data_IF_758012410190
#
_entry.id   IF_758012410190
#
_cell.length_a   1.000
_cell.length_b   1.000
_cell.length_c   1.000
_cell.angle_alpha   90.00
_cell.angle_beta   90.00
_cell.angle_gamma   90.00
#
_symmetry.space_group_name_H-M   'P 1'
#
loop_
_entity.id
_entity.type
_entity.pdbx_description
1 polymer ?
#
# COMPACT_ATOMS: atom_id res chain seq x y z
N UNK A 1 -25.85 20.60 -31.58
CA UNK A 1 -26.44 20.42 -30.38
C UNK A 1 -26.47 19.03 -29.29
N UNK A 2 -27.14 18.10 -29.76
CA UNK A 2 -27.15 16.76 -29.58
C UNK A 2 -25.80 16.06 -29.57
N UNK A 3 -24.69 16.35 -29.91
CA UNK A 3 -23.67 15.49 -29.17
C UNK A 3 -22.74 16.04 -28.06
N UNK A 4 -23.39 17.24 -27.92
CA UNK A 4 -22.67 17.87 -26.48
C UNK A 4 -23.18 16.89 -25.40
N UNK A 5 -24.75 16.80 -25.36
CA UNK A 5 -25.50 16.25 -24.23
C UNK A 5 -25.51 14.77 -24.38
N UNK A 6 -24.83 14.29 -25.47
CA UNK A 6 -24.50 12.66 -25.58
C UNK A 6 -23.55 12.40 -24.90
N UNK A 7 -22.28 13.17 -24.78
CA UNK A 7 -21.42 12.95 -24.36
C UNK A 7 -21.00 13.65 -22.76
N UNK A 8 -21.67 14.75 -22.65
CA UNK A 8 -21.90 14.72 -21.03
C UNK A 8 -22.94 13.30 -20.37
N UNK A 9 -23.62 12.92 -21.19
CA UNK A 9 -24.64 11.96 -20.46
C UNK A 9 -24.02 10.69 -20.30
N UNK A 10 -22.77 11.03 -21.25
CA UNK A 10 -21.81 9.26 -21.00
C UNK A 10 -20.89 9.99 -20.29
N UNK A 11 -20.00 10.93 -20.21
CA UNK A 11 -19.11 11.45 -18.91
C UNK A 11 -19.67 10.83 -17.66
N UNK A 12 -21.46 11.39 -17.04
CA UNK A 12 -21.84 11.73 -16.26
C UNK A 12 -22.16 9.73 -15.68
N UNK A 13 -22.78 8.89 -16.75
CA UNK A 13 -22.38 7.29 -16.77
C UNK A 13 -21.29 6.54 -16.27
N UNK A 14 -20.25 7.11 -17.40
CA UNK A 14 -18.57 6.95 -16.75
C UNK A 14 -18.25 7.64 -14.94
N UNK A 15 -18.67 8.25 -14.81
CA UNK A 15 -18.17 9.60 -13.68
C UNK A 15 -19.00 8.23 -12.78
N UNK A 16 -20.83 7.56 -12.89
CA UNK A 16 -21.16 7.19 -11.88
C UNK A 16 -20.84 5.71 -11.81
N UNK A 17 -20.29 5.07 -13.16
CA UNK A 17 -19.77 3.89 -13.41
C UNK A 17 -18.39 3.56 -12.56
N UNK A 18 -17.52 4.55 -11.99
CA UNK A 18 -16.24 4.42 -11.42
C UNK A 18 -16.50 5.01 -10.67
N UNK A 19 -17.49 5.78 -9.64
CA UNK A 19 -18.33 5.84 -8.59
C UNK A 19 -18.88 4.61 -8.11
N UNK A 20 -19.79 3.66 -8.81
CA UNK A 20 -20.08 2.57 -8.83
C UNK A 20 -18.37 1.18 -8.35
N UNK A 21 -17.91 1.36 -9.14
CA UNK A 21 -16.72 0.74 -9.19
C UNK A 21 -15.33 0.79 -8.05
N UNK A 22 -15.96 2.36 -7.33
CA UNK A 22 -14.78 2.64 -6.01
C UNK A 22 -16.11 2.00 -4.86
N UNK A 23 -17.33 2.50 -5.20
CA UNK A 23 -17.80 1.47 -4.01
C UNK A 23 -18.08 -0.08 -4.20
N UNK A 24 -16.68 -0.57 -4.32
CA UNK A 24 -16.07 -1.94 -4.80
C UNK A 24 -15.08 -2.29 -3.85
N UNK A 25 -14.54 -1.84 -3.41
CA UNK A 25 -13.52 -2.11 -2.22
C UNK A 25 -13.49 -3.00 -1.27
N UNK A 26 -15.53 -2.27 -0.45
CA UNK A 26 -16.07 -2.99 0.17
C UNK A 26 -16.49 -4.73 -0.27
N UNK A 27 -16.82 -4.82 -1.51
CA UNK A 27 -17.19 -6.18 -1.75
C UNK A 27 -15.55 -6.94 -2.15
N UNK A 28 -14.82 -6.18 -2.63
CA UNK A 28 -13.21 -6.73 -2.54
C UNK A 28 -12.75 -7.40 -1.08
N UNK A 29 -12.30 -6.25 -0.60
CA UNK A 29 -12.69 -6.71 1.13
C UNK A 29 -13.58 -7.41 1.16
N UNK A 30 -15.02 -7.64 1.23
CA UNK A 30 -15.52 -9.18 1.42
C UNK A 30 -15.30 -9.96 0.60
N UNK A 31 -15.15 -10.08 -0.88
CA UNK A 31 -15.09 -11.16 -1.98
C UNK A 31 -13.49 -12.18 -1.20
N UNK A 32 -12.87 -11.06 -0.72
CA UNK A 32 -11.51 -11.85 -0.28
C UNK A 32 -10.78 -11.88 1.58
N UNK A 33 -12.01 -11.52 1.89
CA UNK A 33 -11.96 -11.69 3.30
C UNK A 33 -11.93 -13.03 3.77
N UNK A 34 -12.33 -13.96 3.44
CA UNK A 34 -12.36 -15.49 3.32
C UNK A 34 -11.23 -15.79 2.80
N UNK A 35 -10.53 -15.57 1.91
CA UNK A 35 -9.41 -15.85 1.75
C UNK A 35 -8.00 -15.29 1.90
N UNK A 36 -8.17 -13.81 2.46
CA UNK A 36 -7.21 -13.31 3.80
C UNK A 36 -7.35 -14.07 4.90
N UNK A 37 -8.77 -13.96 5.42
CA UNK A 37 -8.78 -14.69 6.51
C UNK A 37 -7.88 -16.62 6.57
N UNK A 38 -8.40 -17.37 5.11
CA UNK A 38 -7.60 -18.11 4.87
C UNK A 38 -6.01 -18.65 5.34
N UNK A 39 -5.81 -17.54 4.39
CA UNK A 39 -4.40 -17.42 4.16
C UNK A 39 -2.96 -16.81 5.15
N UNK A 40 -3.79 -16.29 6.26
CA UNK A 40 -3.38 -15.67 7.35
C UNK A 40 -2.96 -17.29 8.45
N UNK A 41 -4.37 -17.77 8.26
CA UNK A 41 -4.27 -19.03 9.19
C UNK A 41 -2.96 -20.32 8.62
N UNK A 42 -3.31 -20.23 7.65
CA UNK A 42 -2.11 -21.32 6.56
C UNK A 42 -0.70 -20.59 6.98
N UNK A 43 -0.77 -19.41 6.75
CA UNK A 43 0.65 -19.02 6.98
C UNK A 43 1.18 -19.09 8.25
N UNK A 44 0.38 -18.84 9.50
CA UNK A 44 0.67 -19.00 10.74
C UNK A 44 0.92 -20.36 11.06
N UNK A 45 0.03 -21.29 10.66
CA UNK A 45 -0.02 -22.31 10.94
C UNK A 45 1.59 -22.90 10.07
N UNK A 46 1.89 -22.57 9.30
CA UNK A 46 3.54 -22.82 8.51
C UNK A 46 4.51 -22.34 9.17
N UNK A 47 4.42 -21.21 9.54
CA UNK A 47 5.84 -20.51 10.06
C UNK A 47 5.38 -19.66 11.00
N UNK A 48 4.39 -20.09 12.10
CA UNK A 48 4.08 -19.37 13.18
C UNK A 48 3.03 -18.11 13.02
N UNK A 49 2.69 -17.82 14.48
CA UNK A 49 2.08 -16.90 14.57
C UNK A 49 2.54 -15.53 14.88
N UNK A 50 2.29 -14.52 14.39
CA UNK A 50 2.81 -13.13 14.60
C UNK A 50 2.21 -12.31 15.40
N UNK A 51 3.03 -12.06 16.53
CA UNK A 51 2.69 -11.11 17.58
C UNK A 51 2.94 -9.63 17.37
N UNK A 52 3.20 -8.17 18.10
CA UNK A 52 3.32 -7.27 18.34
C UNK A 52 4.53 -7.46 18.11
N UNK A 53 5.33 -7.35 18.77
CA UNK A 53 7.09 -7.93 18.17
C UNK A 53 7.30 -7.83 16.85
N UNK A 54 6.60 -8.10 15.97
CA UNK A 54 6.65 -8.37 14.04
C UNK A 54 6.38 -7.17 13.53
N UNK A 55 5.98 -6.54 14.17
CA UNK A 55 5.55 -4.71 13.67
C UNK A 55 6.94 -4.55 13.88
N UNK A 56 8.00 -4.41 14.56
CA UNK A 56 9.23 -3.58 14.98
C UNK A 56 9.06 -2.09 15.54
N UNK A 57 8.10 -1.66 16.68
CA UNK A 57 7.59 -0.49 16.72
C UNK A 57 6.96 0.71 15.61
N UNK A 58 6.55 0.31 14.34
CA UNK A 58 5.87 0.59 12.97
C UNK A 58 4.78 0.33 13.55
N UNK A 59 3.94 1.68 13.55
CA UNK A 59 2.82 1.42 13.66
C UNK A 59 1.63 1.07 12.28
N UNK A 60 0.33 0.42 12.74
CA UNK A 60 0.01 0.29 11.12
C UNK A 60 -1.39 1.05 10.93
N UNK A 61 -1.44 1.76 9.99
CA UNK A 61 -2.07 2.59 8.98
C UNK A 61 -2.66 1.97 7.94
N UNK A 62 -3.82 2.72 7.67
CA UNK A 62 -4.31 1.88 6.47
C UNK A 62 -5.00 2.95 5.59
N UNK A 63 -4.64 2.97 4.29
CA UNK A 63 -5.43 3.77 3.54
C UNK A 63 -6.75 4.15 3.50
N UNK A 64 -7.14 2.86 3.34
CA UNK A 64 -9.07 2.46 4.14
C UNK A 64 -9.68 3.19 4.72
N UNK A 65 -9.01 3.65 6.26
CA UNK A 65 -9.23 4.93 7.07
C UNK A 65 -9.86 5.76 6.78
N UNK A 66 -9.55 6.27 5.49
CA UNK A 66 -10.17 7.67 5.04
C UNK A 66 -10.92 7.80 3.65
N UNK A 67 -11.94 7.38 4.00
CA UNK A 67 -12.97 6.94 2.74
C UNK A 67 -13.27 8.92 2.93
N UNK A 68 -13.17 9.15 1.57
CA UNK A 68 -13.79 11.00 0.62
C UNK A 68 -12.58 11.68 0.56
N UNK A 69 -11.72 11.28 1.00
CA UNK A 69 -10.32 11.87 0.97
C UNK A 69 -9.42 11.72 -0.50
N UNK A 70 -8.99 12.21 -0.51
CA UNK A 70 -8.41 11.98 -2.27
C UNK A 70 -6.58 12.53 -2.04
N UNK A 71 -6.12 11.58 -3.08
CA UNK A 71 -4.69 11.47 -2.73
C UNK A 71 -4.12 13.49 -3.27
N UNK A 72 -3.32 13.68 -2.23
CA UNK A 72 -2.71 15.22 -2.53
C UNK A 72 -3.52 16.31 -3.39
N UNK A 73 -3.08 16.91 -4.40
CA UNK A 73 -3.93 17.34 -4.83
C UNK A 73 -4.62 17.22 -6.20
N UNK A 74 -4.80 15.70 -6.54
CA UNK A 74 -4.83 15.13 -7.21
C UNK A 74 -6.89 14.72 -6.84
N UNK A 75 -7.58 14.59 -8.08
CA UNK A 75 -8.65 13.74 -7.93
C UNK A 75 -9.02 12.30 -7.24
N UNK A 76 -7.69 11.57 -7.53
CA UNK A 76 -7.92 10.04 -7.09
C UNK A 76 -7.54 9.96 -5.73
N UNK A 77 -8.95 8.86 -5.42
CA UNK A 77 -9.37 8.56 -4.17
C UNK A 77 -8.25 8.15 -3.32
N UNK A 78 -7.78 8.47 -2.09
CA UNK A 78 -6.79 8.12 -1.25
C UNK A 78 -6.58 6.31 -0.93
N UNK A 79 -8.33 6.04 -0.74
CA UNK A 79 -8.43 4.81 -0.42
C UNK A 79 -8.06 3.88 -1.49
N UNK A 80 -7.79 4.09 -2.96
CA UNK A 80 -7.34 3.70 -3.93
C UNK A 80 -6.11 3.45 -3.78
N UNK A 81 -5.07 5.13 -3.82
CA UNK A 81 -3.91 5.36 -4.28
C UNK A 81 -2.79 5.50 -3.15
N UNK A 82 -3.43 5.56 -2.03
CA UNK A 82 -2.82 6.17 -0.72
C UNK A 82 -1.87 5.51 -0.34
N UNK A 83 -1.30 3.84 -0.67
CA UNK A 83 -0.04 2.93 -0.18
C UNK A 83 0.93 3.94 -0.20
N UNK A 84 1.78 4.39 -1.00
CA UNK A 84 2.89 5.21 -0.93
C UNK A 84 2.28 6.02 0.20
N UNK A 85 2.18 7.14 0.23
CA UNK A 85 1.97 8.07 1.80
C UNK A 85 1.68 7.16 2.90
N UNK A 86 1.17 6.44 2.84
CA UNK A 86 0.36 4.80 4.33
C UNK A 86 2.00 4.51 4.56
N UNK A 87 2.62 4.25 3.39
CA UNK A 87 3.71 3.16 3.98
C UNK A 87 4.95 4.37 4.43
N UNK A 88 5.03 5.09 3.76
CA UNK A 88 5.67 6.32 4.39
C UNK A 88 5.81 6.69 6.01
N UNK A 89 4.03 7.37 6.18
CA UNK A 89 4.08 7.40 7.49
C UNK A 89 4.15 6.44 8.48
N UNK A 90 3.81 5.58 7.97
CA UNK A 90 4.31 4.31 8.83
C UNK A 90 5.82 4.26 9.35
N UNK A 91 6.43 4.30 8.57
CA UNK A 91 7.82 4.31 8.55
C UNK A 91 8.65 5.85 9.43
N UNK A 92 7.80 6.71 9.16
CA UNK A 92 8.08 8.26 9.60
C UNK A 92 7.61 7.84 11.44
N UNK A 93 6.21 7.86 11.56
CA UNK A 93 5.74 7.65 12.73
C UNK A 93 6.26 6.95 13.90
N UNK A 94 7.35 5.29 13.43
CA UNK A 94 7.89 4.75 14.14
C UNK A 94 9.22 5.80 14.88
N UNK A 95 9.40 6.63 14.32
CA UNK A 95 10.08 7.69 15.31
C UNK A 95 9.97 8.76 15.58
N UNK A 96 8.73 9.38 14.98
CA UNK A 96 7.55 10.67 15.11
C UNK A 96 6.67 10.30 14.94
N UNK A 97 5.55 9.99 16.47
CA UNK A 97 4.08 9.41 16.80
C UNK A 97 2.99 10.36 16.30
N UNK A 98 3.65 11.78 16.02
CA UNK A 98 2.52 12.65 15.64
C UNK A 98 2.30 12.62 14.03
N UNK A 99 3.17 11.76 12.88
CA UNK A 99 2.91 11.62 11.36
C UNK A 99 2.23 10.78 11.34
N UNK A 100 1.25 11.14 10.60
CA UNK A 100 -0.07 10.70 10.40
C UNK A 100 0.05 10.62 8.54
N UNK A 101 -1.07 9.67 7.89
CA UNK A 101 -1.06 9.35 6.37
C UNK A 101 -1.58 11.24 5.69
N UNK A 102 -2.47 11.45 7.08
CA UNK A 102 -3.31 12.45 6.36
C UNK A 102 -2.45 14.23 6.68
N UNK A 103 -1.11 13.89 7.63
CA UNK A 103 -0.23 14.85 7.85
C UNK A 103 0.57 14.87 6.52
N UNK A 104 1.03 13.86 5.93
CA UNK A 104 1.29 13.74 4.78
C UNK A 104 0.97 14.02 3.47
N UNK A 105 -0.55 13.61 3.63
CA UNK A 105 -1.36 13.69 2.50
C UNK A 105 -1.99 14.95 2.39
N UNK A 106 -2.34 15.47 3.28
CA UNK A 106 -2.21 17.17 3.16
C UNK A 106 -1.07 18.65 3.18
N UNK A 107 -0.14 17.86 3.41
CA UNK A 107 1.33 18.85 2.31
C UNK A 107 1.71 18.82 1.14
N UNK A 108 1.05 19.94 0.83
CA UNK A 108 2.07 19.95 -0.68
C UNK A 108 3.00 20.18 -0.92
N UNK A 109 4.00 19.89 -0.16
CA UNK A 109 5.76 19.68 -0.06
C UNK A 109 5.57 18.10 -0.53
N UNK A 110 4.64 16.91 0.00
CA UNK A 110 4.83 15.74 -0.59
C UNK A 110 4.45 15.40 -2.17
N UNK A 111 3.44 16.55 -2.81
CA UNK A 111 3.49 16.08 -4.02
C UNK A 111 4.24 17.28 -5.49
N UNK A 112 4.72 18.12 -4.95
CA UNK A 112 5.44 19.12 -5.81
C UNK A 112 6.37 18.77 -6.47
N UNK A 113 6.77 17.48 -7.05
CA UNK A 113 7.30 17.12 -7.63
C UNK A 113 6.60 16.75 -8.67
N UNK A 114 5.12 16.58 -9.14
CA UNK A 114 4.59 16.44 -10.20
C UNK A 114 3.31 17.80 -10.08
N UNK A 115 3.11 18.26 -11.46
CA UNK A 115 2.14 19.31 -11.62
C UNK A 115 0.44 18.48 -11.18
N UNK A 116 0.61 17.13 -11.56
CA UNK A 116 -0.99 16.63 -11.63
C UNK A 116 -0.81 16.32 -9.55
N UNK A 117 0.04 16.06 -9.19
CA UNK A 117 0.01 16.19 -7.51
C UNK A 117 -0.65 14.37 -7.17
N UNK A 118 -0.20 13.76 -7.54
CA UNK A 118 -0.78 12.34 -7.50
C UNK A 118 0.39 11.41 -7.18
N UNK A 119 2.30 12.14 -7.47
CA UNK A 119 2.72 11.28 -6.42
C UNK A 119 3.59 11.46 -5.44
N UNK A 120 4.07 10.78 -4.74
CA UNK A 120 4.93 11.27 -3.84
C UNK A 120 6.21 11.20 -3.69
N UNK A 121 6.79 12.59 -3.42
CA UNK A 121 7.83 12.88 -3.55
C UNK A 121 8.27 12.69 -2.31
N UNK A 122 9.66 11.33 -2.70
CA UNK A 122 10.82 11.15 -1.54
C UNK A 122 11.44 11.61 -1.20
N UNK A 123 12.18 12.61 -1.52
CA UNK A 123 12.87 13.57 -1.25
C UNK A 123 11.78 14.63 0.15
N UNK A 124 10.40 14.48 -0.19
CA UNK A 124 10.03 15.67 0.63
C UNK A 124 9.37 14.95 2.44
N UNK A 125 10.23 14.14 2.46
CA UNK A 125 10.34 13.33 3.67
C UNK A 125 11.96 14.10 4.97
N UNK A 126 12.22 15.06 4.25
CA UNK A 126 13.50 15.93 4.32
C UNK A 126 13.03 17.16 5.09
N UNK A 127 11.12 17.39 4.88
CA UNK A 127 10.63 18.99 5.59
C UNK A 127 10.57 18.39 7.11
N UNK A 128 10.04 16.91 7.53
CA UNK A 128 9.80 16.29 8.50
C UNK A 128 11.06 15.96 9.19
N UNK A 129 12.18 16.11 9.04
CA UNK A 129 13.36 15.39 9.68
C UNK A 129 13.87 14.35 9.68
N UNK A 130 13.55 13.55 8.28
CA UNK A 130 14.24 12.72 7.74
C UNK A 130 15.15 12.44 6.77
N UNK A 131 15.82 11.54 6.28
CA UNK A 131 16.65 11.33 4.75
C UNK A 131 16.58 10.48 4.30
N UNK A 132 16.49 10.36 2.86
CA UNK A 132 16.81 9.13 2.45
C UNK A 132 18.48 7.96 2.47
N UNK A 133 18.13 6.87 3.35
CA UNK A 133 19.45 6.68 3.33
C UNK A 133 19.70 5.82 2.22
N UNK A 134 18.89 4.85 1.69
CA UNK A 134 18.84 4.38 0.42
C UNK A 134 17.26 4.48 -0.44
N UNK A 135 17.71 4.57 -1.66
CA UNK A 135 16.92 4.37 -2.81
C UNK A 135 17.39 3.72 -3.66
N UNK A 136 16.53 2.46 -4.00
CA UNK A 136 16.87 1.97 -5.29
C UNK A 136 16.01 1.63 -5.88
N UNK A 137 16.21 2.34 -7.38
CA UNK A 137 14.86 2.59 -8.49
C UNK A 137 14.46 1.10 -8.86
N UNK A 138 13.19 1.27 -9.71
CA UNK A 138 12.80 0.10 -10.49
C UNK A 138 13.53 -1.18 -11.37
N UNK A 139 13.72 -1.89 -10.57
CA UNK A 139 14.39 -2.67 -11.25
C UNK A 139 13.25 -4.15 -12.48
N UNK A 140 12.12 -3.99 -12.24
CA UNK A 140 11.54 -4.82 -13.26
C UNK A 140 12.03 -5.09 -14.56
N UNK A 141 12.24 -6.28 -15.15
CA UNK A 141 11.40 -7.75 -14.62
C UNK A 141 12.30 -8.20 -13.11
N UNK A 142 13.30 -8.10 -12.87
CA UNK A 142 13.87 -8.41 -11.64
C UNK A 142 13.59 -8.15 -10.40
N UNK A 143 13.57 -8.96 -10.03
CA UNK A 143 13.36 -8.99 -8.41
C UNK A 143 14.58 -8.64 -7.17
N UNK A 144 14.22 -7.28 -6.44
CA UNK A 144 15.50 -7.13 -5.55
C UNK A 144 15.29 -8.35 -4.77
N UNK A 145 16.89 -8.62 -4.31
CA UNK A 145 16.72 -9.44 -2.90
C UNK A 145 16.72 -8.73 -1.72
N UNK A 146 15.78 -8.78 -0.96
CA UNK A 146 15.48 -7.74 0.55
C UNK A 146 16.97 -8.26 1.12
N UNK A 147 17.32 -9.46 1.54
CA UNK A 147 18.65 -9.86 2.48
C UNK A 147 19.59 -8.95 2.09
N UNK A 148 19.78 -7.97 0.88
CA UNK A 148 20.92 -7.17 0.52
C UNK A 148 20.76 -5.96 1.03
N UNK A 149 19.56 -5.54 2.09
CA UNK A 149 19.26 -4.55 2.42
C UNK A 149 18.61 -4.33 3.95
N UNK A 150 17.45 -5.08 4.12
CA UNK A 150 17.02 -5.54 4.93
C UNK A 150 18.34 -5.82 6.18
N UNK A 151 18.41 -5.27 6.92
CA UNK A 151 19.52 -4.87 8.32
C UNK A 151 18.65 -4.72 9.88
N UNK A 152 17.10 -5.32 9.85
CA UNK A 152 16.06 -5.12 10.88
C UNK A 152 15.49 -3.54 11.14
N UNK A 153 15.86 -2.61 9.85
CA UNK A 153 15.31 -1.97 10.18
C UNK A 153 14.16 -1.56 8.77
N UNK A 154 12.70 -0.58 9.56
CA UNK A 154 12.02 -0.62 8.66
C UNK A 154 11.71 -0.29 7.01
N UNK A 155 11.65 -0.58 6.15
CA UNK A 155 12.10 -0.72 4.50
C UNK A 155 10.56 -0.89 4.08
N UNK A 156 10.35 0.52 3.50
CA UNK A 156 9.32 0.72 2.20
C UNK A 156 9.68 0.39 1.01
N UNK A 157 8.73 -0.94 0.46
CA UNK A 157 9.03 -1.53 -0.94
C UNK A 157 8.29 -1.49 -1.50
N UNK A 158 8.25 -1.41 -3.18
CA UNK A 158 7.13 -1.62 -4.31
C UNK A 158 6.76 -3.28 -4.85
N UNK A 159 5.53 -3.43 -4.56
CA UNK A 159 5.44 -4.48 -4.91
C UNK A 159 5.03 -4.63 -6.79
N UNK A 160 5.30 -4.43 -7.61
CA UNK A 160 5.24 -4.45 -8.84
C UNK A 160 4.88 -5.66 -9.43
N UNK A 161 3.48 -5.63 -10.25
CA UNK A 161 2.34 -6.51 -11.09
C UNK A 161 3.25 -6.47 -12.27
N UNK A 162 3.88 -5.98 -12.88
CA UNK A 162 4.11 -5.54 -13.99
C UNK A 162 3.75 -3.96 -14.76
N UNK A 163 4.49 -4.14 -15.49
CA UNK A 163 4.43 -2.63 -16.83
C UNK A 163 2.98 -2.54 -17.73
N UNK A 164 1.73 -1.83 -16.97
CA UNK A 164 0.57 -1.61 -18.11
C UNK A 164 -0.43 -0.31 -17.74
N UNK A 165 0.07 0.68 -17.96
CA UNK A 165 -0.11 1.89 -18.43
C UNK A 165 -0.18 2.66 -19.79
N UNK A 166 -0.75 3.17 -20.21
CA UNK A 166 -0.89 3.51 -22.09
C UNK A 166 0.56 5.31 -21.54
N UNK A 167 0.59 5.49 -20.52
CA UNK A 167 1.75 6.54 -20.02
C UNK A 167 3.00 5.87 -19.52
N UNK A 168 2.66 4.44 -19.33
CA UNK A 168 4.58 4.30 -18.55
C UNK A 168 4.56 4.24 -17.24
N UNK A 169 3.45 3.83 -16.61
CA UNK A 169 3.15 3.76 -14.79
C UNK A 169 3.48 2.42 -14.48
N UNK A 170 3.80 1.89 -13.53
CA UNK A 170 4.10 0.45 -13.01
C UNK A 170 2.54 0.35 -12.13
N UNK A 171 2.14 -0.70 -12.16
CA UNK A 171 0.92 -0.98 -11.59
C UNK A 171 2.21 -1.84 -10.20
N UNK A 172 1.36 -1.68 -9.26
CA UNK A 172 1.80 -2.02 -8.26
C UNK A 172 1.01 -1.74 -6.49
N UNK A 173 2.00 -2.13 -5.49
CA UNK A 173 1.43 -1.76 -4.45
C UNK A 173 2.32 -1.22 -3.62
N UNK A 174 2.26 -0.12 -2.61
CA UNK A 174 3.49 -0.10 -1.43
C UNK A 174 2.96 -0.84 -0.34
N UNK A 175 4.28 -1.27 0.49
CA UNK A 175 3.80 -1.79 1.82
C UNK A 175 5.51 -1.56 2.71
N UNK A 176 5.50 -2.12 3.91
CA UNK A 176 6.76 -1.76 5.01
C UNK A 176 7.36 -3.38 5.18
N UNK A 177 8.48 -3.81 4.84
CA UNK A 177 8.96 -4.81 5.67
C UNK A 177 9.55 -3.60 7.15
N UNK A 178 8.81 -4.59 8.17
CA UNK A 178 9.45 -4.74 9.45
C UNK A 178 9.91 -5.24 10.38
N UNK A 179 9.85 -6.77 9.89
CA UNK A 179 10.62 -7.68 10.64
C UNK A 179 10.90 -8.57 10.01
N UNK A 180 11.86 -9.89 10.00
CA UNK A 180 12.14 -11.17 9.44
C UNK A 180 11.84 -12.33 10.76
N UNK A 181 11.27 -13.39 9.98
CA UNK A 181 11.04 -14.29 10.98
C UNK A 181 11.05 -15.35 10.38
N UNK A 182 11.45 -16.65 10.80
CA UNK A 182 12.17 -17.67 10.12
C UNK A 182 12.27 -17.71 8.63
N UNK A 183 13.42 -16.73 8.41
CA UNK A 183 13.32 -16.69 6.90
C UNK A 183 12.44 -15.95 5.85
N UNK A 184 11.20 -15.31 6.86
CA UNK A 184 10.36 -15.17 5.92
C UNK A 184 9.66 -13.09 6.26
N UNK A 185 10.29 -12.47 5.48
CA UNK A 185 9.85 -11.02 5.29
C UNK A 185 8.53 -10.89 5.98
N UNK A 186 8.27 -9.86 7.01
CA UNK A 186 7.05 -9.39 7.49
C UNK A 186 6.58 -8.17 7.13
N UNK A 187 5.35 -7.66 6.85
CA UNK A 187 5.08 -6.64 6.15
C UNK A 187 3.85 -6.02 7.07
N UNK A 188 4.07 -4.53 7.02
CA UNK A 188 2.69 -4.04 7.44
C UNK A 188 2.40 -3.26 5.76
N UNK A 189 0.79 -3.44 5.62
CA UNK A 189 0.43 -3.44 4.25
C UNK A 189 -0.57 -2.08 4.12
N UNK A 190 -0.81 -1.09 4.42
CA UNK A 190 -1.77 -0.41 3.95
C UNK A 190 -3.26 -0.62 3.80
N UNK A 191 -3.27 -1.55 3.57
CA UNK A 191 -4.83 -2.52 2.84
C UNK A 191 -5.14 -3.89 3.65
N UNK A 192 -4.05 -4.84 3.89
CA UNK A 192 -4.38 -5.98 4.25
C UNK A 192 -3.89 -6.27 5.90
N UNK A 193 -3.43 -5.27 6.14
CA UNK A 193 -2.81 -5.09 7.91
C UNK A 193 -4.27 -5.26 8.35
N UNK A 194 -5.01 -4.51 7.91
CA UNK A 194 -6.69 -4.16 8.45
C UNK A 194 -6.73 -5.37 9.62
N UNK A 195 -8.24 -4.94 9.83
CA UNK A 195 -8.72 -6.19 10.64
C UNK A 195 -9.68 -7.19 9.69
N UNK A 196 -9.59 -8.55 9.89
CA UNK A 196 -9.98 -9.21 8.73
C UNK A 196 -11.33 -10.03 9.78
N UNK A 197 -12.38 -10.27 8.58
CA UNK A 197 -13.44 -10.82 9.63
C UNK A 197 -13.83 -12.36 8.58
N UNK A 198 -13.73 -13.60 8.88
CA UNK A 198 -14.41 -14.57 8.76
C UNK A 198 -15.75 -14.34 7.95
N UNK A 199 -16.13 -14.43 6.95
CA UNK A 199 -17.91 -14.02 6.52
C UNK A 199 -18.81 -15.86 7.23
N UNK A 200 -17.72 -16.47 7.09
CA UNK A 200 -19.08 -17.83 7.56
C UNK A 200 -18.99 -17.95 8.75
N UNK A 201 -17.95 -17.75 9.56
CA UNK A 201 -17.70 -17.54 11.20
C UNK A 201 -18.10 -16.30 11.95
N UNK A 202 -17.73 -15.51 11.45
CA UNK A 202 -17.52 -13.81 11.91
C UNK A 202 -16.88 -13.45 12.73
N UNK A 203 -16.06 -14.57 12.90
CA UNK A 203 -14.31 -14.71 13.70
C UNK A 203 -13.73 -13.00 12.80
N UNK A 204 -13.32 -13.04 14.02
CA UNK A 204 -12.00 -11.43 13.38
C UNK A 204 -10.89 -11.67 14.07
N UNK A 205 -10.07 -11.56 13.36
CA UNK A 205 -8.62 -11.21 13.03
C UNK A 205 -8.12 -9.58 13.17
N UNK A 206 -7.34 -9.81 14.39
CA UNK A 206 -6.90 -8.24 14.49
C UNK A 206 -6.48 -7.76 13.37
N UNK A 207 -6.18 -6.15 13.55
CA UNK A 207 -5.15 -5.44 12.77
C UNK A 207 -4.01 -5.86 13.23
N UNK A 208 -2.81 -6.24 12.44
CA UNK A 208 -1.68 -7.10 12.35
C UNK A 208 -0.78 -6.93 11.04
N UNK A 209 0.54 -7.26 11.35
CA UNK A 209 1.55 -7.44 10.96
C UNK A 209 1.29 -8.49 9.75
N UNK A 210 1.53 -8.86 8.70
CA UNK A 210 1.01 -9.78 7.53
C UNK A 210 2.66 -10.30 6.82
N UNK A 211 2.76 -11.82 6.61
CA UNK A 211 3.81 -12.50 5.97
C UNK A 211 3.90 -11.91 4.52
N UNK A 212 5.06 -11.15 4.24
CA UNK A 212 5.21 -10.69 2.79
C UNK A 212 4.81 -11.80 1.25
N UNK A 213 5.45 -13.11 1.92
CA UNK A 213 4.95 -14.05 0.52
C UNK A 213 3.13 -13.86 0.20
N UNK A 214 3.02 -14.04 1.35
CA UNK A 214 1.03 -14.19 1.45
C UNK A 214 0.57 -12.90 0.86
N UNK A 215 1.06 -11.52 1.01
CA UNK A 215 0.73 -10.45 0.69
C UNK A 215 1.11 -10.20 -0.76
N UNK A 216 2.20 -10.77 -1.10
CA UNK A 216 2.31 -11.30 -3.13
C UNK A 216 1.54 -12.19 -3.68
N UNK A 217 0.92 -12.88 -2.83
CA UNK A 217 -0.36 -13.74 -3.56
C UNK A 217 -1.35 -13.03 -3.72
N UNK A 218 -1.77 -12.55 -2.67
CA UNK A 218 -3.05 -11.61 -3.11
C UNK A 218 -2.84 -10.87 -3.56
N UNK A 219 -1.91 -9.54 -3.89
CA UNK A 219 -1.61 -8.80 -4.99
C UNK A 219 -1.57 -9.60 -5.96
N UNK A 220 -1.00 -10.94 -6.31
CA UNK A 220 -1.11 -11.16 -7.23
C UNK A 220 -2.74 -11.74 -8.16
N UNK A 221 -3.49 -11.66 -7.43
CA UNK A 221 -5.02 -12.08 -7.64
C UNK A 221 -5.28 -11.02 -7.66
N UNK A 222 -5.11 -9.52 -7.17
CA UNK A 222 -6.02 -8.43 -7.58
C UNK A 222 -5.53 -7.92 -8.97
N UNK A 223 -4.56 -8.02 -9.45
CA UNK A 223 -3.42 -8.06 -11.01
C UNK A 223 -4.24 -9.21 -12.05
N UNK A 224 -5.02 -10.09 -11.68
CA UNK A 224 -5.15 -11.23 -12.61
C UNK A 224 -4.29 -12.27 -12.84
N UNK A 225 -3.63 -13.01 -11.67
CA UNK A 225 -2.57 -13.77 -11.61
C UNK A 225 -1.27 -13.66 -12.44
N UNK A 226 -0.91 -12.23 -12.24
CA UNK A 226 0.01 -11.19 -12.85
C UNK A 226 1.37 -11.70 -11.47
N UNK A 227 2.62 -12.13 -12.46
CA UNK A 227 3.54 -12.59 -11.19
C UNK A 227 4.07 -11.36 -10.29
N UNK A 228 4.74 -11.30 -8.92
CA UNK A 228 4.49 -9.94 -8.15
C UNK A 228 6.21 -9.90 -7.73
N UNK A 229 6.88 -8.80 -8.09
CA UNK A 229 8.00 -8.81 -7.51
C UNK A 229 8.40 -7.53 -6.59
N UNK A 230 9.39 -7.98 -5.64
CA UNK A 230 9.63 -6.93 -5.01
C UNK A 230 10.83 -5.87 -6.16
N UNK A 231 10.18 -4.42 -6.55
CA UNK A 231 10.63 -4.19 -7.42
C UNK A 231 11.73 -2.91 -6.97
N UNK A 232 11.12 -1.98 -5.80
CA UNK A 232 11.78 -0.55 -5.45
C UNK A 232 11.90 -1.04 -4.00
N UNK A 233 12.82 -0.39 -3.29
CA UNK A 233 13.51 -0.61 -1.68
C UNK A 233 13.71 0.89 -1.60
N UNK A 234 13.39 2.17 -0.50
CA UNK A 234 13.57 2.74 0.37
C UNK A 234 13.76 2.52 1.81
N UNK A 235 14.55 2.85 2.23
CA UNK A 235 14.95 3.13 3.35
C UNK A 235 15.25 4.52 3.87
N UNK A 236 14.00 5.03 5.04
CA UNK A 236 14.01 6.66 5.39
C UNK A 236 14.58 6.54 6.81
N UNK A 237 15.28 6.99 7.71
CA UNK A 237 15.80 7.55 8.50
C UNK A 237 15.88 8.75 9.57
N UNK A 238 15.94 8.78 10.39
CA UNK A 238 16.01 10.55 11.01
C UNK A 238 17.39 11.17 10.86
N UNK A 239 17.05 12.57 10.51
CA UNK A 239 18.19 13.25 9.57
C UNK A 239 19.53 12.96 10.54
#
# INVERSE_FOLDING_TARGET
>A
EGKQETFERILALIKKQTQQLLSDLTNLAQSHSAELFRLIEEYEKRYGSLGPWASNGVPIYLQTDYPGETLGLSDDPFTAYGCAVTSVAMVLAKYKSTITPMTLNHDVRTFSCTDSGWAFCWNSVSNYGFKIEKFVNHTYPKSLNLDNYFDGRPMVIFLNTGYSSSCGCYRGHYVVVTSNFNGKYIVHDPILSGVVVDPNTGQKLPRGPRYLDMVKELVSDWYDGKKVVVDQVIIITPK
#
